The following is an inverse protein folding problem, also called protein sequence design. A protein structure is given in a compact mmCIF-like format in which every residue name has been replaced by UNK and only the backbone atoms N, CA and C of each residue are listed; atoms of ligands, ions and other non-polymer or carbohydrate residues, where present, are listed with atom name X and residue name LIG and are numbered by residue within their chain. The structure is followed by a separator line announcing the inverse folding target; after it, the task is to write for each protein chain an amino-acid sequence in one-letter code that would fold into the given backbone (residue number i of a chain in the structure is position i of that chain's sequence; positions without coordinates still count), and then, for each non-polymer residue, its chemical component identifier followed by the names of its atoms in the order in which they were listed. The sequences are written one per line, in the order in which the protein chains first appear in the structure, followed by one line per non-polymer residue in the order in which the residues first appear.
data_IF_176695412057
#
_entry.id   IF_176695412057
#
_cell.length_a   1.000
_cell.length_b   1.000
_cell.length_c   1.000
_cell.angle_alpha   90.00
_cell.angle_beta   90.00
_cell.angle_gamma   90.00
#
_symmetry.space_group_name_H-M   'P 1'
#
loop_
_entity.id
_entity.type
_entity.pdbx_description
1 polymer ?
#
# COMPACT_ATOMS: atom_id res chain seq x y z
N UNK A 1 3.40 46.25 -11.76
CA UNK A 1 2.87 45.48 -11.39
C UNK A 1 1.61 45.43 -10.71
N UNK A 2 0.73 44.84 -10.91
CA UNK A 2 -0.67 44.31 -10.75
C UNK A 2 -0.81 44.12 -10.01
N UNK A 3 -1.51 45.19 -8.51
CA UNK A 3 -1.73 44.36 -7.23
C UNK A 3 -2.31 43.38 -7.06
N UNK A 4 -3.10 42.86 -8.00
CA UNK A 4 -3.66 41.34 -8.52
C UNK A 4 -2.80 40.17 -8.67
N UNK A 5 -1.51 40.47 -9.87
CA UNK A 5 -0.40 39.59 -9.89
C UNK A 5 -0.03 39.52 -8.29
N UNK A 6 0.44 40.49 -7.51
CA UNK A 6 1.06 40.27 -6.24
C UNK A 6 0.46 38.81 -5.09
N UNK A 7 -1.12 39.77 -5.40
CA UNK A 7 -1.90 38.34 -4.30
C UNK A 7 -1.96 36.96 -5.24
N UNK A 8 -1.92 36.96 -6.24
CA UNK A 8 -2.24 35.78 -6.81
C UNK A 8 -0.29 34.86 -6.58
N UNK A 9 0.52 35.72 -6.89
CA UNK A 9 1.23 34.99 -5.95
C UNK A 9 1.59 34.63 -5.22
N UNK A 10 1.13 35.80 -4.17
CA UNK A 10 1.22 35.20 -2.67
C UNK A 10 0.49 34.07 -2.32
N UNK A 11 -1.00 33.72 -2.83
CA UNK A 11 -1.44 33.04 -2.93
C UNK A 11 -1.00 31.49 -3.24
N UNK A 12 -0.52 31.23 -4.21
CA UNK A 12 0.25 30.53 -5.03
C UNK A 12 1.70 29.71 -4.03
N UNK A 13 2.37 30.87 -3.30
CA UNK A 13 3.08 30.59 -2.83
C UNK A 13 2.79 29.56 -1.21
N UNK A 14 1.49 30.49 -0.77
CA UNK A 14 0.56 29.67 0.67
C UNK A 14 0.31 27.87 -0.07
N UNK A 15 -0.21 27.86 -1.06
CA UNK A 15 -1.03 26.85 -1.57
C UNK A 15 0.30 25.85 -1.94
N UNK A 16 1.61 26.18 -2.12
CA UNK A 16 2.60 25.45 -2.63
C UNK A 16 2.90 25.06 -1.17
N UNK A 17 3.53 26.38 -0.38
CA UNK A 17 3.92 25.70 1.17
C UNK A 17 2.46 24.75 1.99
N UNK A 18 1.41 24.63 2.14
CA UNK A 18 0.52 23.77 2.05
C UNK A 18 0.18 22.91 1.98
N UNK A 19 0.65 22.42 0.32
CA UNK A 19 0.60 21.11 -0.29
C UNK A 19 2.19 20.29 0.73
N UNK A 20 3.12 21.27 0.34
CA UNK A 20 4.71 20.63 0.89
C UNK A 20 4.59 19.95 2.27
N UNK A 21 3.55 20.77 3.35
CA UNK A 21 3.15 20.35 4.18
C UNK A 21 2.42 19.00 4.45
N UNK A 22 1.22 18.88 3.62
CA UNK A 22 0.11 17.90 3.46
C UNK A 22 0.70 16.59 3.03
N UNK A 23 2.20 16.86 2.28
CA UNK A 23 2.59 15.57 1.39
C UNK A 23 4.21 14.99 2.45
N UNK A 24 4.62 15.87 3.50
CA UNK A 24 4.95 15.63 4.37
C UNK A 24 4.71 14.82 5.47
N UNK A 25 3.47 15.23 6.06
CA UNK A 25 2.49 14.61 6.88
C UNK A 25 2.38 13.18 6.44
N UNK A 26 1.49 13.08 5.18
CA UNK A 26 1.19 11.62 4.59
C UNK A 26 2.33 10.82 3.98
N UNK A 27 3.30 11.05 4.29
CA UNK A 27 4.61 10.64 3.99
C UNK A 27 4.72 9.80 5.35
N UNK A 28 4.88 10.29 6.29
CA UNK A 28 5.26 10.39 7.92
C UNK A 28 3.92 9.20 7.97
N UNK A 29 2.68 9.34 8.29
CA UNK A 29 1.82 8.78 8.55
C UNK A 29 1.83 6.99 7.59
N UNK A 30 1.96 7.08 6.18
CA UNK A 30 2.42 5.98 5.49
C UNK A 30 4.23 5.26 5.97
N UNK A 31 4.49 5.58 6.27
CA UNK A 31 6.25 5.44 6.71
C UNK A 31 6.50 4.15 7.26
N UNK A 32 5.23 3.27 7.70
CA UNK A 32 5.52 1.95 8.43
C UNK A 32 4.24 1.27 7.78
N UNK A 33 3.43 1.60 6.92
CA UNK A 33 2.71 1.08 6.34
C UNK A 33 2.88 0.02 4.75
N UNK A 34 2.05 -1.17 5.50
CA UNK A 34 2.51 -1.98 4.16
C UNK A 34 0.83 -1.71 3.65
N UNK A 35 1.14 -2.87 1.93
CA UNK A 35 -0.23 -3.14 1.60
C UNK A 35 0.19 -4.50 1.01
N UNK A 36 -1.03 -5.59 1.67
CA UNK A 36 -1.12 -6.54 1.09
C UNK A 36 -2.29 -6.75 0.01
N UNK A 37 -2.34 -7.24 -1.14
CA UNK A 37 -3.01 -7.72 -2.33
C UNK A 37 -2.81 -8.97 -2.37
N UNK A 38 -4.20 -9.58 -3.25
CA UNK A 38 -4.52 -11.22 -3.15
C UNK A 38 -5.06 -11.97 -2.20
N UNK A 39 -5.27 -11.51 -1.05
CA UNK A 39 -5.54 -12.03 0.36
C UNK A 39 -7.50 -12.29 0.22
N UNK A 40 -8.14 -13.56 0.08
CA UNK A 40 -9.30 -13.48 -0.23
C UNK A 40 -10.01 -12.35 0.77
N UNK A 41 -11.41 -12.47 0.28
CA UNK A 41 -12.16 -11.76 1.13
C UNK A 41 -12.83 -12.78 1.87
N UNK A 42 -14.29 -12.10 3.13
CA UNK A 42 -14.51 -12.72 4.34
C UNK A 42 -15.28 -14.25 3.15
N UNK A 43 -15.52 -14.29 2.20
CA UNK A 43 -16.25 -15.55 2.22
C UNK A 43 -15.75 -16.65 1.52
N UNK A 44 -14.08 -16.37 1.03
CA UNK A 44 -13.25 -17.27 0.68
C UNK A 44 -12.21 -17.86 1.73
N UNK A 45 -12.30 -18.57 2.12
CA UNK A 45 -10.94 -19.31 2.90
C UNK A 45 -9.24 -19.70 2.43
N UNK A 46 -8.47 -18.57 3.21
CA UNK A 46 -7.22 -18.89 2.65
C UNK A 46 -6.21 -19.98 3.30
N UNK A 47 -6.02 -21.34 2.80
CA UNK A 47 -5.73 -22.20 3.72
C UNK A 47 -6.77 -22.41 4.93
N UNK A 48 -7.99 -22.35 5.05
CA UNK A 48 -8.57 -22.36 6.02
C UNK A 48 -8.50 -21.60 7.16
N UNK A 49 -8.47 -20.59 6.90
CA UNK A 49 -8.53 -19.29 7.58
C UNK A 49 -9.63 -18.23 7.29
N UNK A 50 -10.35 -18.45 8.22
CA UNK A 50 -11.62 -17.30 7.22
C UNK A 50 -11.65 -15.67 7.95
N UNK A 51 -11.16 -15.08 8.92
CA UNK A 51 -10.61 -13.98 9.65
C UNK A 51 -9.37 -13.01 9.13
N UNK A 52 -9.55 -12.19 8.66
CA UNK A 52 -8.43 -11.62 7.96
C UNK A 52 -7.23 -11.61 8.94
N UNK A 53 -7.05 -11.46 10.26
CA UNK A 53 -6.16 -11.45 11.18
C UNK A 53 -5.51 -12.81 10.97
N UNK A 54 -6.78 -14.44 10.78
CA UNK A 54 -5.74 -15.52 10.79
C UNK A 54 -5.36 -15.65 9.50
N UNK A 55 -5.55 -15.23 8.49
CA UNK A 55 -5.40 -15.40 7.20
C UNK A 55 -3.83 -14.16 7.08
N UNK A 56 -3.71 -13.64 7.85
CA UNK A 56 -2.20 -12.54 7.83
C UNK A 56 -1.58 -13.38 8.37
N UNK A 57 -2.13 -13.76 9.97
CA UNK A 57 -1.20 -15.05 10.49
C UNK A 57 -0.68 -16.22 9.57
N UNK A 58 -1.27 -16.58 8.82
CA UNK A 58 -0.63 -17.53 8.19
C UNK A 58 0.40 -16.73 6.82
N UNK A 59 0.35 -15.65 6.35
CA UNK A 59 1.44 -14.98 5.74
C UNK A 59 2.23 -14.96 6.54
N UNK A 60 2.47 -14.59 7.90
CA UNK A 60 3.27 -14.25 8.60
C UNK A 60 4.27 -15.43 8.86
N UNK A 61 3.68 -16.56 9.18
CA UNK A 61 3.69 -17.52 9.24
C UNK A 61 5.32 -18.00 8.15
N UNK A 62 4.63 -17.84 7.00
CA UNK A 62 5.69 -18.21 5.71
C UNK A 62 6.38 -17.27 5.96
N UNK A 63 6.62 -16.15 6.42
CA UNK A 63 7.65 -14.96 5.62
C UNK A 63 8.54 -15.02 6.89
N UNK A 64 8.15 -15.89 7.83
CA UNK A 64 8.80 -16.02 8.84
C UNK A 64 9.06 -15.16 9.55
N UNK A 65 8.05 -14.25 9.99
CA UNK A 65 8.12 -12.70 10.80
C UNK A 65 7.35 -13.27 12.04
N UNK A 66 8.00 -12.56 13.36
CA UNK A 66 6.94 -13.17 14.66
C UNK A 66 6.68 -11.52 15.12
N UNK A 67 5.31 -11.58 15.89
CA UNK A 67 4.82 -10.67 16.56
C UNK A 67 4.60 -9.25 15.26
N UNK A 68 4.08 -9.50 14.60
CA UNK A 68 3.76 -8.26 13.79
C UNK A 68 2.47 -7.55 14.34
N UNK A 69 2.48 -6.89 15.48
CA UNK A 69 1.41 -6.00 16.18
C UNK A 69 1.55 -4.80 15.06
N UNK A 70 0.14 -4.93 14.40
CA UNK A 70 -0.08 -3.85 13.38
C UNK A 70 -1.94 -3.65 13.80
N UNK A 71 -2.07 -2.54 13.84
CA UNK A 71 -4.04 -2.59 13.32
C UNK A 71 -4.09 -2.69 11.62
N UNK A 72 -5.19 -3.63 11.35
CA UNK A 72 -5.12 -3.87 9.58
C UNK A 72 -6.52 -3.36 9.53
N UNK A 73 -6.32 -2.97 8.21
CA UNK A 73 -8.03 -2.38 7.63
C UNK A 73 -8.16 -2.68 6.22
N UNK A 74 -9.01 -3.48 5.66
CA UNK A 74 -9.41 -3.39 4.10
C UNK A 74 -9.49 -2.33 3.69
N UNK A 75 -9.15 -2.15 1.99
CA UNK A 75 -9.27 -1.10 1.10
C UNK A 75 -10.12 -0.99 0.24
N UNK A 76 -10.86 -0.25 0.17
CA UNK A 76 -12.21 0.01 -0.85
C UNK A 76 -13.37 -0.56 -0.49
N UNK A 77 -14.56 -0.68 -1.69
CA UNK A 77 -15.53 -1.00 -1.34
C UNK A 77 -16.16 -2.79 -1.39
N UNK A 78 -17.00 -3.26 -0.85
CA UNK A 78 -17.19 -5.03 -0.96
C UNK A 78 -17.87 -4.57 -2.48
N UNK A 79 -17.44 -5.39 -2.84
CA UNK A 79 -18.01 -6.03 -4.58
C UNK A 79 -19.06 -6.58 -4.26
N UNK A 80 -20.15 -6.23 -4.61
CA UNK A 80 -21.67 -6.82 -4.53
C UNK A 80 -21.97 -7.20 -5.99
N UNK A 81 -21.81 -8.18 -6.50
CA UNK A 81 -22.33 -8.45 -7.65
C UNK A 81 -21.76 -8.68 -9.35
N UNK A 82 -20.13 -8.57 -8.53
CA UNK A 82 -19.40 -8.44 -10.18
C UNK A 82 -18.48 -9.50 -9.88
N UNK A 83 -18.92 -10.08 -11.32
CA UNK A 83 -17.85 -11.32 -11.97
C UNK A 83 -16.64 -11.28 -12.06
N UNK A 84 -15.88 -10.03 -11.48
CA UNK A 84 -14.22 -9.64 -11.11
C UNK A 84 -14.30 -9.52 -9.83
N UNK A 85 -14.38 -10.74 -9.12
CA UNK A 85 -13.88 -10.53 -7.49
C UNK A 85 -12.41 -10.73 -6.96
N UNK A 86 -12.18 -9.25 -7.88
CA UNK A 86 -10.85 -8.89 -7.44
C UNK A 86 -10.91 -8.68 -5.39
N UNK A 87 -10.04 -9.46 -5.36
CA UNK A 87 -9.78 -9.11 -3.62
C UNK A 87 -9.31 -8.07 -3.17
N UNK A 88 -10.32 -7.13 -2.41
CA UNK A 88 -9.99 -6.01 -1.49
C UNK A 88 -8.46 -6.22 -1.11
N UNK A 89 -7.05 -5.38 -0.85
CA UNK A 89 -6.25 -4.98 -0.22
C UNK A 89 -6.28 -4.55 1.29
N UNK A 90 -5.52 -5.28 1.60
CA UNK A 90 -5.43 -4.87 3.08
C UNK A 90 -3.93 -4.03 3.56
N UNK A 91 -4.54 -3.10 3.96
CA UNK A 91 -3.69 -1.89 4.75
C UNK A 91 -3.42 -1.87 5.85
N UNK A 92 -1.77 -2.38 6.53
CA UNK A 92 -1.38 -3.14 7.80
C UNK A 92 -0.46 -1.50 7.62
N UNK A 93 -0.96 -1.11 9.35
CA UNK A 93 -0.21 -0.38 9.83
C UNK A 93 0.56 -0.63 10.70
N UNK A 94 2.26 -0.46 10.56
CA UNK A 94 2.85 -1.00 11.32
C UNK A 94 3.48 0.31 12.63
N UNK A 95 3.72 -0.21 13.45
CA UNK A 95 4.45 0.95 14.69
C UNK A 95 6.13 1.03 14.29
N UNK A 96 6.31 0.33 13.57
CA UNK A 96 8.24 0.83 13.10
C UNK A 96 8.49 0.78 11.25
N UNK A 97 9.02 1.46 10.73
CA UNK A 97 9.62 1.02 9.36
C UNK A 97 10.60 -0.23 8.88
N UNK A 98 11.41 -0.10 10.46
CA UNK A 98 12.57 -1.55 10.19
C UNK A 98 11.61 -2.98 9.94
N UNK A 99 10.19 -2.91 10.68
CA UNK A 99 9.89 -3.67 10.72
C UNK A 99 8.95 -4.34 8.98
N UNK A 100 8.60 -2.51 8.67
CA UNK A 100 8.01 -2.88 7.25
C UNK A 100 9.01 -3.01 6.35
N UNK A 101 10.24 -2.53 6.29
CA UNK A 101 11.43 -3.20 5.50
C UNK A 101 11.62 -4.65 5.55
N UNK A 102 12.21 -4.72 6.66
CA UNK A 102 11.78 -6.17 6.84
C UNK A 102 10.61 -7.19 6.42
N UNK A 103 9.33 -7.27 6.31
CA UNK A 103 8.48 -7.98 5.84
C UNK A 103 8.48 -7.96 4.21
N UNK A 104 9.15 -6.41 3.75
CA UNK A 104 9.10 -6.52 1.95
C UNK A 104 10.29 -7.36 1.42
N UNK A 105 11.33 -7.44 2.19
CA UNK A 105 12.59 -7.92 2.33
C UNK A 105 12.04 -9.73 2.04
N UNK A 106 11.47 -10.17 2.89
CA UNK A 106 10.92 -11.73 3.17
C UNK A 106 9.77 -11.60 1.92
N UNK A 107 9.07 -11.08 1.64
CA UNK A 107 8.02 -10.89 1.06
C UNK A 107 8.07 -11.75 -0.47
N UNK A 108 9.17 -11.79 -0.83
CA UNK A 108 9.41 -12.58 -1.92
C UNK A 108 9.13 -14.08 -1.72
N UNK A 109 9.07 -15.00 -0.59
CA UNK A 109 9.28 -16.10 0.59
C UNK A 109 7.87 -16.64 -0.14
N UNK A 110 6.72 -15.73 0.26
CA UNK A 110 5.46 -15.86 -0.59
C UNK A 110 5.20 -16.19 -2.14
N UNK A 111 5.77 -16.20 -2.87
CA UNK A 111 6.21 -17.16 -4.68
C UNK A 111 6.59 -18.15 -4.34
N UNK A 112 7.37 -18.63 -3.69
CA UNK A 112 7.76 -20.02 -3.43
C UNK A 112 6.85 -21.01 -2.53
N UNK A 113 6.00 -20.41 -1.37
CA UNK A 113 5.42 -20.90 -0.58
C UNK A 113 4.45 -21.77 -1.08
N UNK A 114 3.43 -21.83 -2.31
CA UNK A 114 3.00 -22.81 -2.77
C UNK A 114 1.85 -21.82 -3.34
N UNK A 115 0.84 -22.48 -4.12
CA UNK A 115 -0.48 -22.38 -5.25
C UNK A 115 -1.37 -21.03 -4.88
N UNK A 116 -1.37 -21.13 -3.73
CA UNK A 116 -2.38 -19.99 -2.38
C UNK A 116 -1.47 -18.82 -2.55
N UNK A 117 -0.71 -19.02 -2.05
CA UNK A 117 0.24 -17.97 -1.66
C UNK A 117 0.78 -16.56 -3.05
N UNK A 118 1.31 -17.78 -3.71
CA UNK A 118 1.81 -17.01 -5.13
C UNK A 118 1.36 -15.75 -5.78
N UNK A 119 -0.59 -15.73 -5.66
CA UNK A 119 -1.24 -14.68 -6.00
C UNK A 119 -0.98 -13.44 -5.16
N UNK A 120 -0.23 -13.69 -3.61
CA UNK A 120 -0.25 -12.45 -2.63
C UNK A 120 0.83 -11.75 -3.12
N UNK A 121 1.04 -10.17 -2.86
CA UNK A 121 1.92 -9.97 -2.99
C UNK A 121 1.89 -8.76 -1.77
N UNK A 122 2.99 -8.28 -1.39
CA UNK A 122 3.15 -7.20 -0.36
C UNK A 122 3.97 -5.89 -1.15
N UNK A 123 3.58 -4.39 -0.88
CA UNK A 123 3.88 -3.35 -1.48
C UNK A 123 3.93 -2.63 -0.27
N UNK A 124 4.93 -1.33 -0.19
CA UNK A 124 4.91 0.28 0.32
C UNK A 124 3.73 0.43 0.09
N UNK A 125 3.27 1.04 1.17
CA UNK A 125 1.78 2.01 0.79
C UNK A 125 2.89 3.39 0.57
N UNK A 126 2.48 3.79 -0.84
CA UNK A 126 2.50 4.84 -1.24
C UNK A 126 2.19 5.39 -1.78
N UNK A 127 2.05 6.91 -1.57
CA UNK A 127 0.90 8.12 -2.11
C UNK A 127 0.85 8.06 -3.82
N UNK A 128 -0.58 8.18 -4.08
CA UNK A 128 -1.06 7.91 -5.46
C UNK A 128 -0.35 9.06 -6.48
N UNK A 129 0.01 10.39 -6.25
CA UNK A 129 0.79 11.14 -6.72
C UNK A 129 2.46 10.32 -7.32
N UNK A 130 3.00 9.62 -6.01
CA UNK A 130 4.21 9.51 -6.63
C UNK A 130 3.92 8.07 -7.20
N UNK A 131 3.45 7.12 -6.73
CA UNK A 131 3.13 5.84 -7.70
C UNK A 131 2.56 6.52 -9.24
N UNK A 132 1.74 7.54 -9.32
CA UNK A 132 1.59 7.30 -10.96
C UNK A 132 2.91 8.40 -11.37
N UNK A 133 3.90 9.24 -10.75
CA UNK A 133 5.02 9.55 -11.85
C UNK A 133 6.20 8.80 -11.24
N UNK A 134 6.78 7.71 -10.66
CA UNK A 134 6.93 6.31 -11.37
C UNK A 134 6.90 5.48 -12.07
N UNK A 135 5.35 5.41 -12.69
CA UNK A 135 4.58 4.86 -13.96
C UNK A 135 5.02 5.85 -14.70
N UNK A 136 4.86 7.20 -14.94
CA UNK A 136 5.34 7.92 -16.21
C UNK A 136 7.06 7.44 -15.91
N UNK A 137 7.78 7.43 -15.43
CA UNK A 137 9.11 7.60 -15.68
C UNK A 137 9.43 5.73 -16.03
N UNK A 138 8.66 4.82 -15.98
CA UNK A 138 8.73 3.46 -16.24
C UNK A 138 8.94 3.50 -17.74
N UNK A 139 7.17 3.80 -17.35
CA UNK A 139 6.87 3.74 -19.07
C UNK A 139 7.52 4.99 -19.97
N UNK A 140 8.22 6.06 -19.73
CA UNK A 140 9.09 7.05 -20.80
C UNK A 140 10.83 5.57 -21.12
N UNK A 141 11.32 5.43 -20.20
CA UNK A 141 12.27 4.32 -19.46
C UNK A 141 12.39 3.19 -20.69
N UNK A 142 10.89 2.59 -21.01
CA UNK A 142 10.35 1.44 -21.77
C UNK A 142 10.50 1.64 -23.44
N UNK A 143 10.21 3.19 -23.08
CA UNK A 143 9.56 3.45 -24.68
C UNK A 143 11.27 3.98 -25.55
N UNK A 144 12.07 4.00 -24.60
CA UNK A 144 13.33 4.92 -25.35
C UNK A 144 14.32 3.13 -26.02
N UNK A 145 13.70 1.99 -24.81
CA UNK A 145 14.40 1.09 -25.34
C UNK A 145 13.95 0.43 -26.35
#
# INVERSE_FOLDING_TARGET
MDALEVKIDKQAEIIFKQQLYLEALDRKERRANVVILGVPDEQESLSGAVNDADKLNKVWEILGVNNVAGAHRRLGVTAQGGTNRRCRPILLMLQDESQRQHILEQAKKLKTAGEAFKKIYVKKDIHPAVRKEWKRLHDAERTEK
#
